data_IF_738753538268
#
_entry.id   IF_738753538268
#
_cell.length_a   1.000
_cell.length_b   1.000
_cell.length_c   1.000
_cell.angle_alpha   90.00
_cell.angle_beta   90.00
_cell.angle_gamma   90.00
#
_symmetry.space_group_name_H-M   'P 1'
#
loop_
_entity.id
_entity.type
_entity.pdbx_description
1 polymer ?
#
# COMPACT_ATOMS: atom_id res chain seq x y z
N UNK A 1 -1.63 21.03 -23.22
CA UNK A 1 -0.85 19.71 -22.45
C UNK A 1 -0.35 20.18 -21.25
N UNK A 2 -1.26 20.10 -20.37
CA UNK A 2 -0.85 20.46 -18.82
C UNK A 2 -0.80 19.11 -18.37
N UNK A 3 0.86 19.12 -17.14
CA UNK A 3 0.97 18.43 -16.36
C UNK A 3 -0.23 19.28 -15.25
N UNK A 4 -1.03 18.05 -14.86
CA UNK A 4 -1.85 18.03 -13.65
C UNK A 4 -0.83 17.69 -12.07
N UNK A 5 0.38 18.21 -12.10
CA UNK A 5 1.03 18.18 -10.58
C UNK A 5 -0.18 18.25 -9.31
N UNK A 6 0.10 16.82 -9.15
CA UNK A 6 -1.21 16.37 -8.04
C UNK A 6 -0.49 17.37 -6.92
N UNK A 7 -1.08 18.06 -5.84
CA UNK A 7 -0.29 19.32 -4.93
C UNK A 7 0.25 17.64 -3.77
N UNK A 8 1.61 18.03 -3.42
CA UNK A 8 1.72 16.95 -1.95
C UNK A 8 0.60 16.58 -1.16
N UNK A 9 0.13 15.21 -1.35
CA UNK A 9 -0.80 14.87 -0.56
C UNK A 9 0.12 14.82 1.14
N UNK A 10 -0.54 16.34 1.79
CA UNK A 10 -0.26 15.95 3.43
C UNK A 10 -0.60 15.05 3.83
N UNK A 11 0.39 14.41 4.32
CA UNK A 11 0.40 12.58 4.95
C UNK A 11 -0.27 13.08 6.15
N UNK A 12 -1.27 12.35 6.37
CA UNK A 12 -2.18 11.92 7.95
C UNK A 12 -0.94 11.93 8.54
N UNK A 13 -1.00 12.47 9.82
CA UNK A 13 -0.09 12.86 10.84
C UNK A 13 0.23 10.88 11.75
N UNK A 14 -0.07 9.85 11.16
CA UNK A 14 0.67 8.99 11.39
C UNK A 14 1.85 8.41 11.26
N UNK A 15 2.37 8.54 11.95
CA UNK A 15 4.12 7.92 12.02
C UNK A 15 4.22 6.95 10.80
N UNK A 16 4.75 6.45 10.15
CA UNK A 16 5.01 5.01 9.57
C UNK A 16 5.49 3.93 10.22
N UNK A 17 6.12 3.77 11.19
CA UNK A 17 5.64 2.96 12.25
C UNK A 17 4.59 2.30 12.56
N UNK A 18 3.47 3.28 12.43
CA UNK A 18 1.83 2.92 12.72
C UNK A 18 1.20 2.10 11.56
N UNK A 19 1.74 2.41 9.90
CA UNK A 19 1.73 2.25 9.06
C UNK A 19 2.24 0.98 8.41
N UNK A 20 3.09 0.31 8.74
CA UNK A 20 3.35 -1.16 8.91
C UNK A 20 2.49 -2.22 9.25
N UNK A 21 2.27 -3.02 8.42
CA UNK A 21 1.66 -4.42 9.13
C UNK A 21 2.19 -5.24 10.06
N UNK A 22 1.08 -5.21 11.07
CA UNK A 22 1.75 -6.10 11.99
C UNK A 22 3.10 -7.21 12.06
N UNK A 23 2.45 -7.81 11.67
CA UNK A 23 3.22 -9.32 10.59
C UNK A 23 4.65 -8.91 9.94
N UNK A 24 4.74 -7.52 9.47
CA UNK A 24 5.91 -7.12 8.72
C UNK A 24 5.91 -5.60 9.42
N UNK A 25 6.50 -4.90 10.23
CA UNK A 25 6.87 -3.87 10.39
C UNK A 25 7.60 -2.68 9.68
N UNK A 26 7.31 -1.39 9.34
CA UNK A 26 8.34 -0.23 8.35
C UNK A 26 9.55 -0.51 9.40
N UNK A 27 10.33 -0.24 8.57
CA UNK A 27 11.90 -0.07 9.38
C UNK A 27 12.34 0.70 8.86
N UNK A 28 12.47 1.33 8.28
CA UNK A 28 12.92 2.42 7.51
C UNK A 28 13.07 3.73 7.94
N UNK A 29 14.10 4.73 8.69
CA UNK A 29 14.43 5.73 9.70
C UNK A 29 13.59 6.68 8.72
N UNK A 30 12.77 6.69 7.60
CA UNK A 30 12.22 7.54 6.59
C UNK A 30 10.73 8.02 7.70
N UNK A 31 10.28 8.82 8.07
CA UNK A 31 9.02 9.69 8.24
C UNK A 31 8.32 9.41 7.48
N UNK A 32 8.41 10.02 6.41
CA UNK A 32 7.71 9.80 4.87
C UNK A 32 8.06 9.35 4.09
N UNK A 33 8.00 7.46 3.74
CA UNK A 33 8.28 7.38 2.73
C UNK A 33 8.09 7.66 1.15
N UNK A 34 8.54 7.72 0.06
CA UNK A 34 8.76 8.16 -0.96
C UNK A 34 7.77 7.44 -1.95
N UNK A 35 7.36 7.04 -3.03
CA UNK A 35 6.56 6.52 -3.45
C UNK A 35 7.32 5.00 -3.68
N UNK A 36 8.64 4.83 -4.39
CA UNK A 36 9.37 4.02 -4.69
C UNK A 36 9.31 2.71 -3.12
N UNK A 37 10.02 3.78 -2.35
CA UNK A 37 10.12 3.05 -0.86
C UNK A 37 8.59 2.00 -0.35
N UNK A 38 7.82 2.50 -0.79
CA UNK A 38 6.23 2.23 -0.30
C UNK A 38 5.99 0.90 -1.33
N UNK A 39 6.57 0.90 -2.56
CA UNK A 39 6.46 -0.11 -3.79
C UNK A 39 7.15 -1.34 -3.34
N UNK A 40 8.52 -0.71 -2.80
CA UNK A 40 9.36 -2.31 -2.54
C UNK A 40 9.13 -2.66 -1.58
N UNK A 41 8.84 -1.84 -0.55
CA UNK A 41 8.22 -2.61 1.35
C UNK A 41 7.09 -3.35 0.83
N UNK A 42 5.90 -3.14 -0.23
CA UNK A 42 4.90 -4.18 -0.76
C UNK A 42 5.22 -5.51 -1.29
N UNK A 43 5.95 -4.86 -2.47
CA UNK A 43 6.63 -6.32 -2.90
C UNK A 43 7.50 -7.32 -2.50
N UNK A 44 8.31 -6.87 -1.12
CA UNK A 44 8.89 -7.59 -0.27
C UNK A 44 7.83 -8.18 0.52
N UNK A 45 6.80 -7.40 0.97
CA UNK A 45 5.51 -8.03 2.11
C UNK A 45 4.86 -9.46 1.00
N UNK A 46 5.08 -9.10 -0.31
CA UNK A 46 3.89 -9.79 -1.16
C UNK A 46 4.83 -11.17 -1.15
N UNK A 47 6.26 -11.16 -1.75
CA UNK A 47 7.27 -12.27 -1.88
C UNK A 47 7.05 -12.88 -0.46
N UNK A 48 7.71 -12.39 0.39
CA UNK A 48 7.40 -13.12 1.58
C UNK A 48 6.81 -13.99 2.22
N UNK A 49 5.79 -13.46 2.11
CA UNK A 49 4.07 -14.21 2.39
C UNK A 49 3.55 -15.09 1.37
N UNK A 50 4.21 -15.08 0.25
CA UNK A 50 4.10 -15.73 -1.35
C UNK A 50 2.40 -15.54 -1.92
N UNK A 51 2.10 -14.08 -1.64
CA UNK A 51 0.48 -13.89 -2.12
C UNK A 51 1.02 -13.25 -3.07
N UNK A 52 1.68 -13.31 -3.94
CA UNK A 52 2.25 -12.81 -5.50
C UNK A 52 0.94 -13.85 -6.15
N UNK A 53 1.20 -15.11 -5.93
CA UNK A 53 0.20 -16.02 -7.06
C UNK A 53 -1.49 -15.95 -6.34
N UNK A 54 -1.98 -15.33 -5.02
CA UNK A 54 -3.65 -14.82 -5.08
C UNK A 54 -4.05 -13.44 -5.38
N UNK A 55 -2.90 -12.86 -5.60
CA UNK A 55 -3.17 -11.38 -6.41
C UNK A 55 -3.38 -11.35 -7.70
N UNK A 56 -5.04 -10.99 -8.00
CA UNK A 56 -5.03 -11.43 -9.63
C UNK A 56 -5.28 -9.92 -9.89
N UNK A 57 -4.38 -9.27 -10.28
CA UNK A 57 -4.51 -7.62 -10.90
C UNK A 57 -5.18 -7.68 -12.07
N UNK A 58 -5.56 -6.60 -12.55
CA UNK A 58 -6.51 -5.91 -13.47
C UNK A 58 -7.85 -6.39 -13.30
N UNK A 59 -8.47 -6.85 -11.94
CA UNK A 59 -9.96 -7.20 -12.15
C UNK A 59 -10.49 -6.08 -11.35
N UNK A 60 -11.65 -5.59 -11.62
CA UNK A 60 -12.45 -4.58 -11.27
C UNK A 60 -13.66 -5.63 -10.28
N UNK A 61 -13.79 -5.45 -9.31
CA UNK A 61 -14.84 -6.13 -8.44
C UNK A 61 -15.88 -5.10 -8.93
N UNK A 62 -17.03 -5.92 -9.51
CA UNK A 62 -18.43 -5.32 -10.00
C UNK A 62 -19.18 -4.89 -8.72
N UNK A 63 -19.70 -5.87 -8.04
CA UNK A 63 -20.73 -6.33 -7.05
C UNK A 63 -20.08 -6.87 -5.79
N UNK A 64 -20.02 -6.19 -4.50
CA UNK A 64 -19.73 -6.90 -3.35
C UNK A 64 -20.84 -7.92 -3.09
N UNK A 65 -21.25 -8.87 -3.24
CA UNK A 65 -22.25 -10.07 -2.75
C UNK A 65 -22.11 -9.60 -1.08
N UNK A 66 -23.12 -8.68 -1.17
CA UNK A 66 -23.29 -8.70 0.53
C UNK A 66 -24.62 -10.06 1.18
N UNK A 67 -24.23 -10.64 1.57
CA UNK A 67 -25.12 -11.61 2.37
C UNK A 67 -25.46 -11.11 3.62
N UNK A 68 -26.54 -10.30 3.84
CA UNK A 68 -27.42 -10.40 4.98
C UNK A 68 -27.53 -11.94 5.77
N UNK A 69 -27.24 -12.48 6.07
CA UNK A 69 -27.73 -13.67 7.20
C UNK A 69 -28.83 -13.15 8.37
#
# INVERSE_FOLDING_TARGET
MGFVSFPLAKGSDSDMHTRGFRFKPWIDERFIADGPSIINYLDETISENNLKEKIKYQRKVLTPFLVFF
#
